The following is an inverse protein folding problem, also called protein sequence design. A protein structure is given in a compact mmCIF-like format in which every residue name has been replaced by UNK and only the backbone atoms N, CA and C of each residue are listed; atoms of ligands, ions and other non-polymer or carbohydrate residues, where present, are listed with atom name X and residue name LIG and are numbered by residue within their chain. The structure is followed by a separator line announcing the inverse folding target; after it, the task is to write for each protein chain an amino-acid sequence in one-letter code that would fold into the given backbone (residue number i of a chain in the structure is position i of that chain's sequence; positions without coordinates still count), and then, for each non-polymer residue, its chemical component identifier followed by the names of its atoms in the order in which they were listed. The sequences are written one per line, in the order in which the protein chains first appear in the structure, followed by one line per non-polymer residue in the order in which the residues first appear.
data_IF_177543875294
#
_entry.id   IF_177543875294
#
_cell.length_a   1.000
_cell.length_b   1.000
_cell.length_c   1.000
_cell.angle_alpha   90.00
_cell.angle_beta   90.00
_cell.angle_gamma   90.00
#
_symmetry.space_group_name_H-M   'P 1'
#
loop_
_entity.id
_entity.type
_entity.pdbx_description
1 polymer ?
#
# COMPACT_ATOMS: atom_id res chain seq x y z
N UNK A 1 23.54 -10.38 8.31
CA UNK A 1 21.99 -10.64 8.63
C UNK A 1 21.08 -9.45 8.13
N UNK A 2 20.24 -10.05 7.30
CA UNK A 2 19.47 -8.82 7.12
C UNK A 2 18.03 -8.82 7.33
N UNK A 3 17.32 -7.50 7.19
CA UNK A 3 16.40 -7.75 7.90
C UNK A 3 15.43 -6.72 7.24
N UNK A 4 14.22 -7.27 6.90
CA UNK A 4 13.48 -6.82 6.12
C UNK A 4 11.72 -7.14 6.65
N UNK A 5 10.75 -6.48 6.39
CA UNK A 5 9.14 -6.19 6.49
C UNK A 5 8.98 -7.34 5.19
N UNK A 6 8.65 -8.49 6.13
CA UNK A 6 7.57 -9.44 5.42
C UNK A 6 6.18 -9.40 4.23
N UNK A 7 5.72 -9.17 5.50
CA UNK A 7 4.07 -8.74 5.39
C UNK A 7 3.94 -7.41 6.13
N UNK A 8 2.36 -7.42 5.76
CA UNK A 8 1.30 -6.48 6.73
C UNK A 8 0.10 -7.23 6.55
N UNK A 9 -0.41 -7.24 7.66
CA UNK A 9 -2.07 -7.89 7.69
C UNK A 9 -3.05 -6.93 7.92
N UNK A 10 -4.19 -6.91 6.98
CA UNK A 10 -5.29 -5.91 7.35
C UNK A 10 -6.74 -6.53 7.26
N UNK A 11 -7.52 -6.61 8.05
CA UNK A 11 -8.58 -7.36 8.21
C UNK A 11 -9.10 -5.75 7.20
N UNK A 12 -10.01 -6.32 6.16
CA UNK A 12 -10.96 -5.42 5.26
C UNK A 12 -12.18 -6.33 5.07
N UNK A 13 -13.21 -5.31 4.69
CA UNK A 13 -14.70 -5.62 4.40
C UNK A 13 -14.79 -6.37 2.77
N UNK A 14 -13.81 -5.85 2.23
CA UNK A 14 -13.91 -6.25 0.90
C UNK A 14 -12.85 -7.25 0.48
N UNK A 15 -12.48 -8.56 0.46
CA UNK A 15 -11.17 -8.58 0.27
C UNK A 15 -11.27 -9.09 -1.41
N UNK A 16 -11.85 -9.05 -2.45
CA UNK A 16 -11.86 -9.29 -3.75
C UNK A 16 -11.56 -7.76 -4.17
N UNK A 17 -12.10 -6.48 -3.47
CA UNK A 17 -11.36 -5.08 -3.44
C UNK A 17 -10.66 -4.81 -3.57
N UNK A 18 -10.11 -5.60 -2.39
CA UNK A 18 -8.65 -4.75 -2.05
C UNK A 18 -7.50 -5.47 -2.79
N UNK A 19 -8.08 -7.00 -3.49
CA UNK A 19 -6.94 -7.82 -4.25
C UNK A 19 -7.24 -6.88 -5.70
N UNK A 20 -8.05 -6.09 -5.76
CA UNK A 20 -8.28 -5.66 -7.42
C UNK A 20 -7.13 -4.69 -7.04
N UNK A 21 -7.42 -3.87 -6.15
CA UNK A 21 -6.51 -2.92 -6.02
C UNK A 21 -4.64 -3.04 -6.19
N UNK A 22 -4.68 -3.96 -5.02
CA UNK A 22 -3.34 -4.03 -4.97
C UNK A 22 -2.86 -5.07 -6.32
N UNK A 23 -3.53 -5.64 -7.37
CA UNK A 23 -3.21 -6.16 -8.56
C UNK A 23 -3.14 -5.19 -9.47
N UNK A 24 -4.10 -4.19 -9.30
CA UNK A 24 -4.15 -2.79 -10.25
C UNK A 24 -2.62 -1.82 -10.03
N UNK A 25 -2.13 -1.48 -9.21
CA UNK A 25 -1.25 -0.91 -8.61
C UNK A 25 0.45 -2.12 -9.28
N UNK A 26 0.24 -3.28 -8.88
CA UNK A 26 1.40 -4.38 -8.88
C UNK A 26 0.65 -5.88 -9.62
N UNK A 27 0.82 -5.66 -11.63
CA UNK A 27 0.19 -6.83 -12.17
C UNK A 27 1.50 -7.88 -11.82
N UNK A 28 2.34 -8.33 -11.10
CA UNK A 28 3.01 -9.56 -10.59
C UNK A 28 2.54 -9.73 -9.29
N UNK A 29 1.38 -9.38 -9.19
CA UNK A 29 0.63 -9.67 -7.92
C UNK A 29 -0.02 -10.64 -8.00
N UNK A 30 -0.23 -11.84 -7.33
CA UNK A 30 -1.28 -13.20 -7.43
C UNK A 30 -1.53 -13.52 -6.32
N UNK A 31 -2.70 -14.01 -5.95
CA UNK A 31 -2.74 -14.87 -4.62
C UNK A 31 -1.72 -16.00 -4.89
N UNK A 32 -1.39 -15.85 -3.19
CA UNK A 32 -0.37 -17.06 -2.56
C UNK A 32 -1.19 -18.03 -2.11
N UNK A 33 -1.84 -17.77 -1.65
CA UNK A 33 -2.70 -18.98 -0.71
C UNK A 33 -4.02 -18.47 -0.11
N UNK A 34 -5.39 -18.81 0.15
CA UNK A 34 -6.23 -18.65 0.97
C UNK A 34 -6.71 -19.46 1.31
N UNK A 35 -7.97 -19.42 2.36
CA UNK A 35 -8.81 -20.33 3.45
C UNK A 35 -9.35 -19.55 3.80
N UNK A 36 -9.91 -20.53 5.59
CA UNK A 36 -10.74 -19.53 6.01
C UNK A 36 -10.15 -20.16 7.60
N UNK A 37 -10.15 -18.94 9.06
CA UNK A 37 -10.23 -19.25 10.03
C UNK A 37 -10.91 -20.08 10.85
N UNK A 38 -11.00 -20.31 12.00
CA UNK A 38 -11.43 -21.26 12.46
C UNK A 38 -13.00 -20.76 12.83
N UNK A 39 -13.06 -19.73 12.79
CA UNK A 39 -14.52 -18.84 12.67
C UNK A 39 -14.94 -19.01 11.47
N UNK A 40 -14.88 -19.15 10.08
CA UNK A 40 -15.10 -19.54 9.34
C UNK A 40 -14.35 -18.21 8.29
N UNK A 41 -14.23 -17.07 8.86
CA UNK A 41 -13.33 -15.94 8.22
C UNK A 41 -12.41 -16.36 7.03
N UNK A 42 -12.46 -15.36 5.58
CA UNK A 42 -11.78 -15.18 4.65
C UNK A 42 -10.58 -15.47 5.03
N UNK A 43 -9.41 -15.84 4.52
CA UNK A 43 -8.05 -15.15 4.57
C UNK A 43 -6.94 -15.83 3.08
N UNK A 44 -6.60 -14.29 2.85
CA UNK A 44 -6.11 -14.47 1.21
C UNK A 44 -4.48 -14.06 1.66
N UNK A 45 -3.58 -14.46 1.22
CA UNK A 45 -2.11 -13.80 0.81
C UNK A 45 -1.69 -13.35 -0.70
N UNK A 46 -1.78 -12.16 -0.59
CA UNK A 46 -1.55 -11.63 -2.30
C UNK A 46 -0.32 -11.02 -2.35
N UNK A 47 0.43 -11.10 -3.27
CA UNK A 47 2.03 -10.96 -3.35
C UNK A 47 2.77 -11.32 -4.18
N UNK A 48 3.70 -11.13 -4.19
CA UNK A 48 4.84 -11.82 -5.21
C UNK A 48 5.43 -13.11 -4.08
N UNK A 49 6.45 -13.61 -4.61
CA UNK A 49 7.34 -14.96 -3.68
C UNK A 49 7.80 -14.38 -2.26
N UNK A 50 8.45 -13.00 -2.92
CA UNK A 50 8.97 -11.94 -1.90
C UNK A 50 8.24 -11.36 -0.45
N UNK A 51 7.46 -11.08 -1.44
CA UNK A 51 6.64 -9.93 -0.30
C UNK A 51 4.82 -9.76 -0.77
N UNK A 52 4.13 -9.70 0.88
CA UNK A 52 3.33 -9.40 0.20
C UNK A 52 2.12 -9.04 0.95
N UNK A 53 0.56 -9.11 0.71
CA UNK A 53 -0.07 -8.40 2.41
C UNK A 53 -1.31 -9.80 2.38
N UNK A 54 -1.39 -9.33 3.77
CA UNK A 54 -2.25 -10.56 4.42
C UNK A 54 -3.56 -9.87 4.39
N UNK A 55 -4.70 -10.75 3.87
CA UNK A 55 -5.86 -9.54 3.97
C UNK A 55 -6.75 -10.77 4.92
N UNK A 56 -7.19 -10.76 5.61
CA UNK A 56 -8.64 -11.17 6.59
C UNK A 56 -9.98 -10.29 6.12
N UNK A 57 -11.05 -11.23 6.29
CA UNK A 57 -12.50 -11.04 5.95
C UNK A 57 -13.07 -10.27 7.22
N UNK A 58 -13.34 -9.49 7.46
CA UNK A 58 -14.21 -8.57 8.76
C UNK A 58 -15.34 -9.65 8.87
N UNK A 59 -15.15 -9.65 9.96
CA UNK A 59 -16.54 -10.56 11.02
C UNK A 59 -17.24 -9.81 11.78
N UNK A 60 -17.19 -8.47 11.49
CA UNK A 60 -17.72 -7.50 12.74
C UNK A 60 -18.27 -6.20 11.74
N UNK A 61 -19.34 -5.55 11.59
CA UNK A 61 -19.31 -4.30 10.90
C UNK A 61 -18.91 -3.45 12.05
N UNK A 62 -18.20 -2.49 11.84
CA UNK A 62 -17.77 -1.30 12.41
C UNK A 62 -18.14 -0.16 12.16
N UNK A 63 -18.94 0.59 13.12
CA UNK A 63 -19.27 2.41 12.11
C UNK A 63 -18.00 3.43 11.93
N UNK A 64 -17.10 2.84 12.48
CA UNK A 64 -15.83 3.60 12.70
C UNK A 64 -14.91 3.29 11.52
N UNK A 65 -14.86 4.13 10.79
CA UNK A 65 -13.59 3.73 9.84
C UNK A 65 -12.39 4.21 10.18
N UNK A 66 -11.68 4.10 9.91
CA UNK A 66 -9.98 4.07 9.99
C UNK A 66 -9.64 5.33 9.47
N UNK A 67 -9.44 6.39 9.48
CA UNK A 67 -9.20 7.49 9.24
C UNK A 67 -7.81 8.27 8.85
N UNK A 68 -6.90 7.63 7.85
CA UNK A 68 -5.15 8.23 7.83
C UNK A 68 -5.12 9.65 8.37
N UNK A 69 -4.00 10.48 8.91
CA UNK A 69 -3.66 11.09 9.31
C UNK A 69 -4.66 11.77 10.27
N UNK A 70 -5.74 10.92 11.15
CA UNK A 70 -6.24 12.03 12.02
C UNK A 70 -5.95 12.56 13.19
N UNK A 71 -4.85 11.61 13.18
CA UNK A 71 -4.35 11.72 14.90
C UNK A 71 -4.55 10.75 15.86
N UNK A 72 -5.00 9.81 15.55
CA UNK A 72 -5.17 8.51 16.25
C UNK A 72 -4.32 7.54 16.29
N UNK A 73 -3.38 6.85 17.64
CA UNK A 73 -2.72 5.69 17.61
C UNK A 73 -3.12 4.59 16.21
N UNK A 74 -2.33 4.08 15.63
CA UNK A 74 -2.86 3.22 13.91
C UNK A 74 -1.98 3.27 13.09
N UNK A 75 -2.10 1.80 12.55
CA UNK A 75 -1.21 2.05 11.12
C UNK A 75 -2.09 3.18 10.28
N UNK A 76 -1.00 3.96 9.71
CA UNK A 76 -1.44 5.57 9.07
C UNK A 76 -1.91 5.13 7.60
N UNK A 77 -0.35 4.54 6.98
CA UNK A 77 -0.49 3.87 5.73
C UNK A 77 0.57 2.58 5.34
N UNK A 78 0.71 2.04 4.10
CA UNK A 78 1.81 1.17 3.92
C UNK A 78 2.24 1.53 2.62
N UNK A 79 3.80 1.71 2.84
CA UNK A 79 4.50 1.88 1.34
C UNK A 79 5.34 0.91 0.93
N UNK A 80 5.23 0.99 -0.43
CA UNK A 80 5.85 0.25 -1.22
C UNK A 80 6.96 0.90 -2.06
N UNK A 81 8.29 0.66 -2.00
CA UNK A 81 9.04 0.83 -3.29
C UNK A 81 9.08 0.51 -4.64
N UNK A 82 9.20 1.19 -5.61
CA UNK A 82 8.39 0.68 -6.95
C UNK A 82 9.52 1.60 -7.83
N UNK A 83 9.42 0.70 -9.06
CA UNK A 83 10.80 1.10 -10.14
C UNK A 83 9.77 2.10 -10.92
N UNK A 84 8.77 2.26 -10.92
CA UNK A 84 8.16 3.69 -12.03
C UNK A 84 6.51 4.16 -10.75
N UNK A 85 7.20 5.31 -10.30
CA UNK A 85 5.67 5.57 -9.57
C UNK A 85 4.45 6.34 -10.34
N UNK A 86 5.34 6.32 -11.61
CA UNK A 86 4.43 7.73 -12.98
C UNK A 86 3.62 6.46 -13.76
N UNK A 87 3.89 5.48 -13.63
CA UNK A 87 3.35 4.57 -14.93
C UNK A 87 2.42 4.00 -13.69
N UNK A 88 2.27 3.91 -12.54
CA UNK A 88 1.18 2.73 -11.36
C UNK A 88 0.50 4.16 -11.26
N UNK A 89 0.79 5.27 -11.07
CA UNK A 89 -0.13 6.27 -11.00
C UNK A 89 -1.04 6.48 -11.82
N UNK A 90 -0.87 6.34 -13.04
CA UNK A 90 -1.62 6.13 -14.34
C UNK A 90 -2.12 5.28 -14.35
N UNK A 91 -1.76 4.07 -13.86
CA UNK A 91 -2.84 2.90 -14.07
C UNK A 91 -3.85 2.92 -13.19
N UNK A 92 -3.52 3.13 -11.65
CA UNK A 92 -4.36 3.61 -10.48
C UNK A 92 -5.23 4.45 -11.33
N UNK A 93 -5.09 5.57 -11.58
CA UNK A 93 -6.08 6.97 -11.96
C UNK A 93 -7.29 6.19 -13.24
N UNK A 94 -6.81 5.52 -13.98
CA UNK A 94 -7.24 5.34 -15.30
C UNK A 94 -8.01 3.50 -14.82
N UNK A 95 -8.26 3.22 -13.52
CA UNK A 95 -8.98 2.34 -12.80
C UNK A 95 -9.61 3.33 -12.22
N UNK A 96 -9.94 4.37 -12.13
CA UNK A 96 -10.61 5.13 -10.71
C UNK A 96 -10.72 5.14 -9.61
N UNK A 97 -9.29 4.40 -9.02
CA UNK A 97 -8.74 5.30 -7.73
C UNK A 97 -8.80 6.31 -7.43
N UNK A 98 -9.27 6.85 -6.06
CA UNK A 98 -8.43 7.98 -5.51
C UNK A 98 -7.06 8.48 -5.16
N UNK A 99 -6.54 9.33 -6.12
CA UNK A 99 -5.24 10.16 -5.68
C UNK A 99 -5.13 11.30 -4.75
N UNK A 100 -4.48 10.69 -4.06
CA UNK A 100 -4.39 11.22 -3.02
C UNK A 100 -3.13 11.88 -2.52
N UNK A 101 -2.44 11.96 -3.74
CA UNK A 101 -0.71 12.60 -3.63
C UNK A 101 -0.63 13.93 -3.22
N UNK A 102 -0.06 14.15 -2.38
CA UNK A 102 0.52 15.83 -2.22
C UNK A 102 1.50 16.12 -2.64
N UNK A 103 1.72 17.32 -3.63
CA UNK A 103 2.95 17.64 -4.33
C UNK A 103 4.07 17.77 -3.68
N UNK A 104 4.90 17.17 -4.13
CA UNK A 104 6.49 16.48 -3.55
C UNK A 104 7.48 17.02 -4.60
N UNK A 105 8.69 17.42 -4.45
CA UNK A 105 9.87 17.74 -5.28
C UNK A 105 11.06 17.32 -4.58
N UNK A 106 11.08 16.47 -3.33
CA UNK A 106 12.46 16.06 -3.71
C UNK A 106 13.51 15.18 -5.26
N UNK A 107 14.68 15.50 -4.72
CA UNK A 107 15.48 15.18 -5.79
C UNK A 107 15.69 13.96 -6.55
N UNK A 108 15.66 13.06 -5.00
CA UNK A 108 16.16 11.91 -5.11
C UNK A 108 14.59 10.62 -5.03
N UNK A 109 13.92 10.87 -4.86
CA UNK A 109 12.62 10.47 -4.35
C UNK A 109 11.33 11.15 -5.11
N UNK A 110 10.37 10.32 -5.55
CA UNK A 110 9.52 10.49 -6.05
C UNK A 110 8.30 9.49 -5.35
N UNK A 111 7.01 10.42 -4.88
CA UNK A 111 6.20 9.54 -3.97
C UNK A 111 4.90 9.54 -4.69
N UNK A 112 4.00 8.54 -4.65
CA UNK A 112 2.55 8.95 -5.06
C UNK A 112 1.64 7.70 -3.96
N UNK A 113 0.57 8.55 -3.66
CA UNK A 113 -0.32 8.13 -2.66
C UNK A 113 -1.64 7.75 -3.07
N UNK A 114 -2.46 6.86 -2.72
CA UNK A 114 -4.09 6.26 -3.41
C UNK A 114 -4.64 5.63 -2.20
N UNK A 115 -6.22 5.82 -1.85
CA UNK A 115 -6.46 5.74 -1.06
C UNK A 115 -7.43 4.33 -1.92
N UNK A 116 -7.74 3.11 -1.42
CA UNK A 116 -8.52 1.96 -1.94
C UNK A 116 -9.55 2.05 -1.60
N UNK A 117 -10.60 1.18 -2.03
CA UNK A 117 -12.40 0.97 -1.41
C UNK A 117 -12.34 1.11 0.04
N UNK A 118 -11.75 0.31 1.04
CA UNK A 118 -11.78 0.16 2.42
C UNK A 118 -11.53 1.99 2.66
N UNK A 119 -10.70 2.68 2.22
CA UNK A 119 -10.34 4.04 2.45
C UNK A 119 -8.97 3.91 3.41
N UNK A 120 -8.38 2.76 2.95
CA UNK A 120 -6.61 2.68 3.26
C UNK A 120 -6.13 3.94 2.42
N UNK A 121 -4.48 4.09 3.06
CA UNK A 121 -3.95 4.88 2.47
C UNK A 121 -2.67 4.37 1.89
N UNK A 122 -2.46 3.94 0.71
CA UNK A 122 -0.95 3.20 0.21
C UNK A 122 -0.37 4.38 -0.56
N UNK A 123 1.43 4.08 -0.53
CA UNK A 123 2.54 5.64 -0.35
C UNK A 123 2.93 4.19 -1.45
N UNK A 124 3.65 4.82 -2.63
CA UNK A 124 4.15 4.27 -3.85
C UNK A 124 5.48 5.22 -4.05
N UNK A 125 6.81 4.67 -3.64
CA UNK A 125 7.78 5.23 -3.55
C UNK A 125 9.12 4.71 -4.53
N UNK A 126 9.29 6.03 -5.42
CA UNK A 126 10.31 5.81 -6.44
C UNK A 126 11.64 6.00 -5.78
N UNK A 127 12.67 5.43 -5.61
CA UNK A 127 13.98 6.14 -5.49
C UNK A 127 14.68 6.55 -6.86
N UNK A 128 15.05 7.54 -7.26
CA UNK A 128 16.12 7.85 -8.03
C UNK A 128 17.27 7.93 -8.08
N UNK A 129 17.99 7.16 -7.15
CA UNK A 129 19.04 7.08 -6.86
C UNK A 129 19.74 6.05 -5.92
N UNK A 130 20.48 5.82 -6.44
CA UNK A 130 20.78 4.26 -5.34
C UNK A 130 22.06 4.65 -4.46
N UNK A 131 22.59 5.68 -4.02
CA UNK A 131 23.32 6.12 -3.03
C UNK A 131 22.50 6.16 -1.72
N UNK A 132 22.40 5.21 -0.69
CA UNK A 132 21.44 5.48 0.85
C UNK A 132 21.74 6.80 1.46
N UNK A 133 23.16 7.59 1.17
CA UNK A 133 22.85 9.28 1.84
C UNK A 133 21.70 10.05 0.85
N UNK A 134 21.58 10.09 -0.05
CA UNK A 134 20.59 10.75 -0.95
C UNK A 134 18.65 10.29 -0.66
N UNK A 135 19.10 8.77 -0.69
CA UNK A 135 17.98 8.30 -0.44
C UNK A 135 17.22 8.27 1.13
N UNK A 136 18.40 8.81 1.71
CA UNK A 136 17.51 8.84 2.89
C UNK A 136 18.08 10.47 3.56
N UNK A 137 18.01 11.03 2.64
CA UNK A 137 18.37 12.83 2.74
C UNK A 137 16.99 13.14 2.97
N UNK A 138 16.73 13.46 4.20
CA UNK A 138 14.88 13.84 5.14
C UNK A 138 15.40 15.96 5.26
N UNK A 139 16.85 16.62 4.79
CA UNK A 139 17.00 17.64 5.53
C UNK A 139 16.53 18.46 3.92
N UNK A 140 16.74 17.80 2.84
CA UNK A 140 15.97 18.29 1.39
C UNK A 140 13.93 18.57 1.69
N UNK A 141 13.51 19.89 1.06
CA UNK A 141 12.57 19.95 0.68
C UNK A 141 11.27 18.36 0.27
N UNK A 142 10.83 18.06 0.63
CA UNK A 142 9.87 16.99 0.39
C UNK A 142 8.49 17.44 -0.29
N UNK A 143 8.53 18.70 0.23
CA UNK A 143 6.59 19.30 -0.70
C UNK A 143 6.74 20.89 -1.07
N UNK A 144 6.66 21.38 -2.23
CA UNK A 144 7.04 22.59 -2.51
C UNK A 144 5.04 23.19 -2.51
#
# INVERSE_FOLDING_TARGET
MSVRLEHANLIVRDVDGTIRFLRTAFPEFRVRGEGKTWHGARWVHVGTDATYVALNEATRESAERWVPYAGKPGLNHLAFEVDDADALRARLRAAGYEDSTVPNAHPHRRRVYFHDAEGNDWEFVQYLSEDPAERNDYALPDVT
#
